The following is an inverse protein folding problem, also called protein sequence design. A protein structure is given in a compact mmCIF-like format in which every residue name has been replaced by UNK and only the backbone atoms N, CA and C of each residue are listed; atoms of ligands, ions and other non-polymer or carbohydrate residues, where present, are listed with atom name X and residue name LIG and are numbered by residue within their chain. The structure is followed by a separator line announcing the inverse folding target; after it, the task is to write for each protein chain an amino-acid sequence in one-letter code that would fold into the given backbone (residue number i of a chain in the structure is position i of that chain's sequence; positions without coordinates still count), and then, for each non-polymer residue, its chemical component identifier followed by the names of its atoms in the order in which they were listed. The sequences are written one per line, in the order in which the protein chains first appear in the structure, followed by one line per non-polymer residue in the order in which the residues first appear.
data_IF_814930784758
#
_entry.id   IF_814930784758
#
_cell.length_a   1.000
_cell.length_b   1.000
_cell.length_c   1.000
_cell.angle_alpha   90.00
_cell.angle_beta   90.00
_cell.angle_gamma   90.00
#
_symmetry.space_group_name_H-M   'P 1'
#
loop_
_entity.id
_entity.type
_entity.pdbx_description
1 polymer ?
#
# COMPACT_ATOMS: atom_id res chain seq x y z
N UNK A 1 4.86 8.55 14.45
CA UNK A 1 6.10 8.50 13.65
C UNK A 1 7.11 8.05 14.58
N UNK A 2 7.35 8.50 15.64
CA UNK A 2 8.38 8.54 16.66
C UNK A 2 8.63 7.16 17.14
N UNK A 3 7.22 6.63 17.74
CA UNK A 3 6.98 5.76 18.28
C UNK A 3 7.35 4.30 16.94
N UNK A 4 6.91 4.72 15.69
CA UNK A 4 7.62 3.93 14.22
C UNK A 4 8.59 3.64 14.53
N UNK A 5 9.49 4.58 14.23
CA UNK A 5 10.91 5.16 14.39
C UNK A 5 11.56 4.39 15.48
N UNK A 6 11.33 4.07 16.70
CA UNK A 6 11.71 3.29 17.65
C UNK A 6 11.60 1.76 17.54
N UNK A 7 10.57 1.42 16.66
CA UNK A 7 9.99 0.15 16.59
C UNK A 7 10.49 -0.51 15.80
N UNK A 8 11.20 0.51 14.34
CA UNK A 8 11.84 0.34 13.42
C UNK A 8 11.08 -0.94 12.42
N UNK A 9 9.79 -1.07 12.01
CA UNK A 9 9.02 -1.88 11.56
C UNK A 9 9.30 -2.60 10.23
N UNK A 10 9.99 -3.53 9.81
CA UNK A 10 10.74 -3.73 8.04
C UNK A 10 8.98 -3.38 7.29
N UNK A 11 7.77 -4.37 8.12
CA UNK A 11 6.33 -4.29 7.26
C UNK A 11 5.65 -3.89 7.93
N UNK A 12 4.81 -2.76 6.94
CA UNK A 12 3.74 -2.32 7.42
C UNK A 12 2.95 -2.33 6.79
N UNK A 13 1.75 -3.27 8.01
CA UNK A 13 0.31 -4.44 7.60
C UNK A 13 -1.36 -3.10 7.48
N UNK A 14 -1.94 -3.10 6.66
CA UNK A 14 -3.15 -3.29 6.92
C UNK A 14 -4.22 -2.93 5.65
N UNK A 15 -5.83 -2.58 6.17
CA UNK A 15 -6.37 -2.66 4.94
C UNK A 15 -6.90 -1.51 4.10
N UNK A 16 -6.66 -1.49 2.61
CA UNK A 16 -6.64 0.05 1.64
C UNK A 16 -5.55 1.18 1.73
N UNK A 17 -4.39 0.49 2.98
CA UNK A 17 -3.55 1.69 3.24
C UNK A 17 -3.51 2.17 2.03
N UNK A 18 -2.50 1.90 0.93
CA UNK A 18 -2.36 2.23 -0.42
C UNK A 18 -3.20 2.74 -0.85
N UNK A 19 -4.37 2.77 -1.02
CA UNK A 19 -5.28 3.64 -1.84
C UNK A 19 -6.16 4.81 -0.73
N UNK A 20 -5.75 5.03 0.10
CA UNK A 20 -6.66 5.59 1.44
C UNK A 20 -5.80 6.52 2.21
N UNK A 21 -5.48 5.64 3.06
CA UNK A 21 -4.77 5.89 4.35
C UNK A 21 -3.56 6.40 4.43
N UNK A 22 -2.58 6.30 3.71
CA UNK A 22 -1.05 6.77 3.47
C UNK A 22 -1.18 7.89 3.24
N UNK A 23 -2.29 8.40 2.06
CA UNK A 23 -2.43 9.75 0.93
C UNK A 23 -2.87 10.80 2.33
N UNK A 24 -4.43 10.32 3.24
CA UNK A 24 -4.23 11.09 4.00
C UNK A 24 -3.68 11.26 4.96
N UNK A 25 -2.88 10.02 5.28
CA UNK A 25 -1.92 10.51 6.42
C UNK A 25 -0.79 11.79 6.28
N UNK A 26 -0.01 11.58 4.81
CA UNK A 26 0.85 12.33 4.39
C UNK A 26 0.30 13.59 4.32
N UNK A 27 -0.78 13.77 3.75
CA UNK A 27 -1.66 14.88 3.28
C UNK A 27 -1.66 16.21 4.35
N UNK A 28 -2.44 15.35 5.56
CA UNK A 28 -2.38 15.68 7.15
C UNK A 28 -1.33 16.21 7.25
N UNK A 29 -0.25 15.05 7.13
CA UNK A 29 1.63 15.79 8.20
C UNK A 29 1.61 16.98 7.11
N UNK A 30 1.57 17.50 6.26
CA UNK A 30 1.81 18.97 5.72
C UNK A 30 0.51 19.86 5.49
N UNK A 31 -0.22 19.76 6.07
CA UNK A 31 -1.64 20.56 6.45
C UNK A 31 -1.06 21.27 7.92
N UNK A 32 -0.79 20.13 8.74
CA UNK A 32 -0.19 20.17 9.88
C UNK A 32 0.84 20.88 10.32
N UNK A 33 1.73 20.71 9.04
CA UNK A 33 3.38 21.88 9.23
C UNK A 33 4.31 20.58 10.10
N UNK A 34 3.81 19.07 9.87
CA UNK A 34 4.98 18.20 10.59
C UNK A 34 6.69 18.52 10.32
N UNK A 35 7.24 18.90 10.55
CA UNK A 35 8.81 18.80 10.38
C UNK A 35 9.20 18.11 9.77
N UNK A 36 10.53 17.73 8.71
CA UNK A 36 10.90 16.88 7.72
C UNK A 36 11.41 16.17 8.63
N UNK A 37 11.86 16.11 9.47
CA UNK A 37 12.79 15.43 10.25
C UNK A 37 12.18 14.27 11.17
N UNK A 38 10.64 15.07 11.19
CA UNK A 38 9.85 14.04 11.78
C UNK A 38 8.74 12.78 10.70
N UNK A 39 8.52 13.65 9.28
CA UNK A 39 7.42 12.94 8.50
C UNK A 39 8.74 11.85 8.07
N UNK A 40 10.03 11.89 7.22
CA UNK A 40 11.05 11.66 6.56
C UNK A 40 10.76 10.11 8.16
N UNK A 41 10.67 10.13 8.43
CA UNK A 41 10.76 8.98 9.66
C UNK A 41 9.65 7.42 9.87
N UNK A 42 8.66 7.83 8.29
CA UNK A 42 7.58 7.19 7.80
C UNK A 42 8.34 6.40 7.79
N UNK A 43 9.52 6.11 6.62
CA UNK A 43 10.27 5.70 5.61
C UNK A 43 11.43 5.17 6.84
N UNK A 44 12.38 4.45 6.24
CA UNK A 44 13.77 4.53 6.39
C UNK A 44 15.04 5.20 6.21
N UNK A 45 14.38 6.51 4.17
CA UNK A 45 15.38 7.38 3.84
C UNK A 45 14.82 8.68 4.31
N UNK A 46 15.81 9.19 5.03
CA UNK A 46 15.79 11.16 5.53
C UNK A 46 15.50 11.99 4.52
N UNK A 47 14.59 12.50 4.67
CA UNK A 47 14.38 13.60 3.19
C UNK A 47 13.75 15.01 3.89
N UNK A 48 14.36 15.84 3.39
CA UNK A 48 14.37 17.77 3.86
C UNK A 48 12.79 17.61 2.87
N UNK A 49 12.50 17.36 1.95
CA UNK A 49 11.44 18.31 1.31
C UNK A 49 10.28 16.83 1.16
N UNK A 50 8.95 17.08 0.91
CA UNK A 50 7.99 16.28 1.15
C UNK A 50 7.90 16.09 -0.73
N UNK A 51 7.45 15.03 -1.32
CA UNK A 51 7.60 14.59 -2.67
C UNK A 51 6.14 14.96 -3.01
N UNK A 52 6.13 15.58 -4.38
CA UNK A 52 4.73 16.43 -4.46
C UNK A 52 3.79 14.89 -4.45
N UNK A 53 2.61 15.00 -3.25
CA UNK A 53 1.24 13.80 -3.35
C UNK A 53 0.50 14.59 -4.57
N UNK A 54 1.08 14.16 -5.88
CA UNK A 54 0.01 14.52 -6.63
C UNK A 54 -1.45 13.94 -6.41
N UNK A 55 -2.30 13.94 -6.58
CA UNK A 55 -3.71 13.72 -6.88
C UNK A 55 -3.70 13.52 -8.75
N UNK A 56 -3.07 12.77 -9.22
CA UNK A 56 -3.71 11.57 -9.84
C UNK A 56 -4.46 10.94 -9.64
N UNK A 57 -5.83 10.64 -10.27
CA UNK A 57 -7.23 9.92 -10.30
C UNK A 57 -6.45 8.57 -10.53
N UNK A 58 -6.46 8.02 -9.18
CA UNK A 58 -6.11 6.60 -8.77
C UNK A 58 -7.27 6.31 -8.89
N UNK A 59 -7.65 5.58 -9.38
CA UNK A 59 -9.16 4.62 -9.77
C UNK A 59 -9.16 4.16 -7.98
N UNK A 60 -9.77 3.94 -7.41
CA UNK A 60 -10.21 3.61 -5.95
C UNK A 60 -9.61 1.95 -5.82
N UNK A 61 -8.68 1.29 -5.53
CA UNK A 61 -8.18 0.09 -5.26
C UNK A 61 -6.77 0.52 -6.58
N UNK A 62 -6.36 1.02 -7.26
CA UNK A 62 -5.31 1.04 -8.05
C UNK A 62 -3.88 1.20 -7.21
N UNK A 63 -3.61 1.00 -5.84
CA UNK A 63 -2.64 0.90 -5.37
C UNK A 63 -2.21 2.57 -5.29
N UNK A 64 -0.93 2.64 -4.38
CA UNK A 64 -0.36 4.05 -3.86
C UNK A 64 0.49 4.58 -5.15
N UNK A 65 -0.29 6.31 -5.61
CA UNK A 65 1.19 6.87 -6.42
C UNK A 65 2.33 6.83 -5.96
N UNK A 66 3.09 6.89 -6.59
CA UNK A 66 4.82 6.68 -6.87
C UNK A 66 5.61 7.60 -6.33
N UNK A 67 5.05 8.98 -5.78
CA UNK A 67 5.07 9.67 -4.71
C UNK A 67 5.29 9.10 -3.19
N UNK A 68 3.72 8.88 -2.58
CA UNK A 68 3.42 8.20 -1.81
C UNK A 68 3.98 7.11 -1.10
N UNK A 69 4.88 5.91 -2.37
CA UNK A 69 5.05 5.15 -2.54
C UNK A 69 6.73 5.46 -1.63
N UNK A 70 7.05 6.64 -2.11
CA UNK A 70 8.54 7.08 -1.97
C UNK A 70 8.73 7.54 -0.94
N UNK A 71 7.76 7.70 0.00
CA UNK A 71 7.82 8.30 1.15
C UNK A 71 8.18 7.24 2.23
N UNK A 72 7.69 6.12 1.96
CA UNK A 72 8.02 4.96 3.01
C UNK A 72 8.85 4.06 3.09
N UNK A 73 9.73 4.86 1.53
CA UNK A 73 11.07 4.16 1.37
C UNK A 73 12.14 3.36 1.97
N UNK A 74 11.98 1.94 2.01
CA UNK A 74 12.89 1.13 2.89
C UNK A 74 12.23 0.30 3.88
N UNK A 75 10.85 0.23 4.12
CA UNK A 75 9.84 -0.13 4.74
C UNK A 75 8.58 -0.89 3.60
N UNK A 76 8.64 -2.36 3.56
CA UNK A 76 7.47 -3.10 3.10
C UNK A 76 6.14 -2.66 3.09
N UNK A 77 5.36 -2.29 2.24
CA UNK A 77 3.50 -1.76 2.83
C UNK A 77 3.41 -3.07 1.85
N UNK A 78 2.48 -4.35 3.01
CA UNK A 78 1.28 -5.45 2.79
C UNK A 78 -0.24 -4.33 2.62
N UNK A 79 -0.69 -4.21 1.69
CA UNK A 79 -1.92 -4.04 1.95
C UNK A 79 -2.91 -5.11 1.77
N UNK A 80 -3.75 -5.34 2.70
CA UNK A 80 -4.45 -6.42 2.51
C UNK A 80 -5.74 -6.48 1.26
N UNK A 81 -5.98 -5.44 0.97
CA UNK A 81 -7.07 -5.07 0.36
C UNK A 81 -6.32 -5.76 -1.04
N UNK A 82 -5.31 -5.38 -1.58
CA UNK A 82 -4.94 -5.53 -2.69
C UNK A 82 -4.69 -7.39 -2.65
N UNK A 83 -4.12 -7.49 -1.67
CA UNK A 83 -3.55 -9.15 -1.30
C UNK A 83 -4.92 -9.82 -1.47
N UNK A 84 -6.25 -9.61 -0.73
CA UNK A 84 -7.46 -10.65 -0.83
C UNK A 84 -7.32 -10.61 -2.33
N UNK A 85 -7.55 -9.06 -3.17
CA UNK A 85 -7.82 -8.76 -4.84
C UNK A 85 -7.18 -9.87 -5.80
N UNK A 86 -6.14 -10.48 -5.46
CA UNK A 86 -5.14 -11.26 -6.11
C UNK A 86 -4.97 -12.70 -5.31
N UNK A 87 -5.60 -12.96 -4.25
CA UNK A 87 -5.58 -14.79 -3.69
C UNK A 87 -6.94 -14.79 -3.92
N UNK A 88 -8.10 -14.18 -3.51
CA UNK A 88 -9.23 -14.42 -3.78
C UNK A 88 -10.14 -14.36 -4.53
N UNK A 89 -11.60 -14.98 -4.71
CA UNK A 89 -12.36 -14.42 -5.68
C UNK A 89 -13.75 -13.98 -4.48
N UNK A 90 -13.88 -13.24 -4.38
CA UNK A 90 -15.06 -12.65 -3.38
C UNK A 90 -15.93 -10.98 -4.03
N UNK A 91 -17.05 -11.27 -4.14
CA UNK A 91 -17.79 -10.01 -4.14
C UNK A 91 -17.23 -8.94 -4.11
N UNK A 92 -17.30 -8.51 -2.31
CA UNK A 92 -16.59 -7.11 -2.08
C UNK A 92 -15.05 -7.83 -1.08
N UNK A 93 -14.67 -6.76 -1.17
CA UNK A 93 -12.98 -7.05 -0.56
C UNK A 93 -12.77 -5.96 0.63
N UNK A 94 -14.17 -5.11 1.42
CA UNK A 94 -14.07 -4.34 2.17
C UNK A 94 -13.69 -5.60 3.47
N UNK A 95 -12.94 -5.16 4.61
CA UNK A 95 -12.37 -5.38 5.67
C UNK A 95 -13.51 -6.19 6.66
N UNK A 96 -14.77 -5.36 6.88
CA UNK A 96 -16.04 -6.06 7.19
C UNK A 96 -16.49 -7.29 6.56
N UNK A 97 -16.76 -7.53 5.51
CA UNK A 97 -16.83 -8.57 4.50
C UNK A 97 -15.77 -9.53 4.78
N UNK A 98 -14.27 -9.41 4.44
CA UNK A 98 -13.12 -10.39 4.36
C UNK A 98 -13.11 -10.90 6.12
N UNK A 99 -13.48 -10.14 7.43
CA UNK A 99 -13.62 -10.55 8.43
C UNK A 99 -14.53 -11.92 8.86
N UNK A 100 -15.70 -11.12 8.47
CA UNK A 100 -17.12 -12.58 8.13
C UNK A 100 -17.00 -13.74 7.37
N UNK A 101 -16.01 -13.10 5.94
CA UNK A 101 -15.74 -15.14 5.42
C UNK A 101 -14.61 -15.94 5.34
N UNK A 102 -13.58 -14.88 5.74
CA UNK A 102 -12.62 -15.69 5.97
C UNK A 102 -11.87 -15.90 7.44
N UNK A 103 -11.92 -15.00 8.43
CA UNK A 103 -11.98 -15.25 9.59
C UNK A 103 -13.44 -15.61 10.64
N UNK A 104 -14.51 -16.01 10.45
CA UNK A 104 -15.34 -15.92 10.89
C UNK A 104 -15.38 -15.26 12.09
N UNK A 105 -15.36 -13.45 11.96
CA UNK A 105 -15.51 -12.50 13.06
C UNK A 105 -16.53 -11.41 12.40
N UNK A 106 -17.60 -11.05 13.13
CA UNK A 106 -18.35 -9.83 13.01
C UNK A 106 -17.33 -8.93 13.41
N UNK A 107 -17.42 -7.39 12.36
CA UNK A 107 -17.01 -6.31 12.47
C UNK A 107 -17.79 -5.40 12.92
N UNK A 108 -17.88 -4.90 13.56
CA UNK A 108 -18.67 -3.39 14.20
C UNK A 108 -18.15 -2.50 13.41
N UNK A 109 -19.02 -1.72 12.04
CA UNK A 109 -18.74 -0.75 11.04
C UNK A 109 -19.47 0.71 11.54
N UNK A 110 -18.41 1.61 12.01
CA UNK A 110 -19.13 2.84 12.55
C UNK A 110 -18.62 4.05 11.29
N UNK A 111 -19.95 4.46 11.21
CA UNK A 111 -20.44 5.35 10.06
C UNK A 111 -19.48 6.59 10.36
N UNK A 112 -18.87 8.10 9.52
CA UNK A 112 -18.54 8.79 9.70
C UNK A 112 -19.26 9.64 10.39
N UNK A 113 -20.29 9.88 9.74
CA UNK A 113 -21.15 11.05 10.65
C UNK A 113 -21.52 10.68 12.57
N UNK A 114 -21.55 9.20 12.68
CA UNK A 114 -21.73 9.07 14.14
C UNK A 114 -20.74 9.74 14.31
N UNK A 115 -19.00 9.47 14.14
CA UNK A 115 -17.70 10.04 15.11
C UNK A 115 -17.75 11.20 16.10
N UNK A 116 -18.46 12.49 15.52
CA UNK A 116 -18.48 13.53 16.24
C UNK A 116 -18.91 13.20 17.30
N UNK A 117 -20.26 12.38 17.58
CA UNK A 117 -21.47 12.18 18.64
C UNK A 117 -20.22 10.86 19.56
N UNK A 118 -19.56 9.74 19.21
CA UNK A 118 -18.83 9.51 20.13
C UNK A 118 -17.85 9.97 20.62
N UNK A 119 -17.66 11.62 20.62
CA UNK A 119 -16.68 12.59 21.34
C UNK A 119 -17.54 12.73 22.14
N UNK A 120 -18.61 12.26 23.00
CA UNK A 120 -19.76 13.11 23.86
C UNK A 120 -19.41 12.39 25.15
N UNK A 121 -18.95 11.03 25.43
CA UNK A 121 -18.65 9.95 26.42
C UNK A 121 -18.04 9.78 26.45
N UNK A 122 -17.38 8.91 27.61
CA UNK A 122 -15.97 8.61 27.49
C UNK A 122 -16.32 6.75 27.34
N UNK A 123 -17.59 6.39 27.43
CA UNK A 123 -18.16 4.81 26.97
C UNK A 123 -17.92 4.76 25.42
N UNK A 124 -18.59 5.64 24.72
CA UNK A 124 -18.56 5.77 23.62
C UNK A 124 -17.03 6.52 22.70
N UNK A 125 -16.15 6.70 22.90
CA UNK A 125 -14.79 7.05 23.12
C UNK A 125 -14.10 5.75 23.23
N UNK A 126 -14.28 5.13 24.19
CA UNK A 126 -13.37 3.89 24.67
C UNK A 126 -13.91 3.05 23.44
N UNK A 127 -15.23 2.52 23.15
CA UNK A 127 -15.62 1.67 21.98
C UNK A 127 -15.14 2.05 20.72
N UNK A 128 -14.72 3.42 20.36
CA UNK A 128 -14.12 3.88 18.72
C UNK A 128 -13.00 3.29 19.09
N UNK A 129 -12.40 4.33 20.48
CA UNK A 129 -10.62 3.40 20.32
C UNK A 129 -10.76 1.74 19.99
N UNK A 130 -11.14 1.22 20.47
CA UNK A 130 -11.85 -0.53 20.71
C UNK A 130 -11.86 -0.95 19.14
N UNK A 131 -12.69 -0.35 18.17
CA UNK A 131 -13.00 -0.51 17.15
C UNK A 131 -11.68 -0.22 16.52
N UNK A 132 -11.16 0.26 16.45
CA UNK A 132 -9.95 0.89 15.95
C UNK A 132 -8.60 -0.23 15.65
N UNK A 133 -8.33 -0.18 17.28
CA UNK A 133 -7.37 -1.60 17.22
C UNK A 133 -7.83 -2.59 16.93
N UNK A 134 -9.44 -3.08 16.99
CA UNK A 134 -10.54 -4.03 16.29
C UNK A 134 -9.91 -4.77 14.79
N UNK A 135 -9.96 -3.25 14.08
CA UNK A 135 -9.70 -2.84 12.83
C UNK A 135 -7.90 -3.52 12.23
N UNK A 136 -7.16 -2.64 12.91
CA UNK A 136 -6.00 -2.96 12.89
C UNK A 136 -5.37 -5.01 12.88
N UNK A 137 -5.77 -5.26 14.23
CA UNK A 137 -5.31 -6.73 14.47
C UNK A 137 -6.20 -7.30 13.49
N UNK A 138 -7.82 -7.35 13.22
CA UNK A 138 -8.52 -7.73 12.01
C UNK A 138 -7.11 -8.19 9.98
N UNK A 139 -6.88 -6.81 10.09
CA UNK A 139 -6.04 -6.58 8.83
C UNK A 139 -4.94 -7.42 9.29
N UNK A 140 -4.20 -7.53 10.44
CA UNK A 140 -3.27 -8.21 10.95
C UNK A 140 -3.02 -9.45 10.39
N UNK A 141 -4.57 -10.13 11.46
CA UNK A 141 -5.28 -11.41 11.16
C UNK A 141 -4.99 -12.16 10.10
N UNK A 142 -5.74 -11.04 9.20
CA UNK A 142 -6.34 -11.85 7.79
C UNK A 142 -5.12 -11.95 6.76
N UNK A 143 -3.64 -10.99 7.12
CA UNK A 143 -2.61 -11.06 6.25
C UNK A 143 -1.64 -12.35 6.66
N UNK A 144 -1.98 -13.30 8.03
CA UNK A 144 -1.62 -14.08 8.19
C UNK A 144 -2.59 -15.30 7.98
N UNK A 145 -3.34 -15.21 8.16
CA UNK A 145 -4.52 -16.48 7.68
C UNK A 145 -4.11 -17.10 5.95
N UNK A 146 -4.03 -15.73 5.27
CA UNK A 146 -4.14 -15.41 3.68
C UNK A 146 -2.58 -15.90 3.36
N UNK A 147 -1.64 -15.82 4.23
CA UNK A 147 -0.23 -16.30 4.37
C UNK A 147 0.86 -15.39 3.53
N UNK A 148 -0.07 -14.36 3.35
CA UNK A 148 0.50 -13.31 2.31
C UNK A 148 2.23 -13.35 2.37
N UNK A 149 2.74 -13.10 3.13
CA UNK A 149 4.39 -12.38 3.15
C UNK A 149 5.17 -13.88 2.85
N UNK A 150 5.05 -15.39 3.29
CA UNK A 150 5.48 -16.33 2.87
C UNK A 150 5.28 -16.13 1.26
N UNK A 151 4.03 -16.23 0.84
CA UNK A 151 3.93 -16.07 -0.90
C UNK A 151 4.25 -14.90 -1.76
N UNK A 152 4.39 -13.92 -1.08
CA UNK A 152 4.71 -12.94 -1.97
C UNK A 152 6.29 -12.98 -2.22
N UNK A 153 6.94 -13.61 -0.71
CA UNK A 153 8.18 -13.55 -1.08
C UNK A 153 8.97 -14.79 -1.89
N UNK A 154 8.19 -15.94 -1.90
CA UNK A 154 8.45 -17.09 -2.69
C UNK A 154 7.88 -16.73 -4.54
N UNK A 155 7.08 -15.82 -4.68
CA UNK A 155 6.73 -15.37 -6.31
C UNK A 155 7.98 -14.23 -6.10
N UNK A 156 8.50 -14.05 -5.57
CA UNK A 156 9.43 -12.36 -5.81
C UNK A 156 11.10 -13.12 -6.24
N UNK A 157 11.30 -14.05 -4.73
CA UNK A 157 12.45 -15.21 -5.39
C UNK A 157 12.63 -15.56 -6.99
N UNK A 158 11.60 -16.68 -7.01
CA UNK A 158 11.45 -16.95 -8.27
C UNK A 158 11.31 -15.52 -9.46
N UNK A 159 10.73 -14.59 -9.50
CA UNK A 159 10.85 -13.75 -10.42
C UNK A 159 12.33 -12.66 -10.46
N UNK A 160 12.93 -12.74 -9.47
CA UNK A 160 13.60 -12.01 -9.10
C UNK A 160 13.80 -10.17 -9.21
N UNK A 161 12.39 -9.50 -8.69
CA UNK A 161 12.13 -8.08 -8.75
C UNK A 161 11.81 -7.86 -7.36
N UNK A 162 11.48 -6.80 -7.12
CA UNK A 162 11.72 -6.14 -5.97
C UNK A 162 10.34 -6.65 -5.05
N UNK A 163 10.85 -7.03 -3.77
CA UNK A 163 9.72 -8.06 -2.96
C UNK A 163 8.50 -6.64 -2.87
N UNK A 164 8.65 -5.03 -2.27
CA UNK A 164 7.59 -4.14 -2.60
C UNK A 164 7.02 -4.19 -3.86
N UNK A 165 7.29 -4.35 -4.65
CA UNK A 165 6.79 -4.46 -6.43
C UNK A 165 5.77 -5.56 -6.14
N UNK A 166 5.79 -6.86 -5.99
CA UNK A 166 5.38 -7.62 -5.87
C UNK A 166 4.12 -7.80 -4.75
N UNK A 167 4.53 -6.89 -3.66
CA UNK A 167 3.01 -6.58 -2.75
C UNK A 167 2.18 -5.69 -3.31
N UNK A 168 2.61 -4.83 -4.16
CA UNK A 168 1.54 -4.17 -4.95
C UNK A 168 0.78 -4.70 -5.82
N UNK A 169 1.26 -6.19 -6.21
CA UNK A 169 0.18 -6.76 -7.34
C UNK A 169 0.82 -6.49 -8.73
N UNK A 170 1.85 -6.07 -8.67
CA UNK A 170 2.39 -5.86 -10.18
C UNK A 170 2.64 -7.04 -10.89
N UNK A 171 1.62 -7.64 -11.45
CA UNK A 171 2.08 -9.09 -12.21
C UNK A 171 2.82 -8.91 -13.30
N UNK A 172 2.59 -7.96 -14.10
CA UNK A 172 3.39 -7.89 -15.66
C UNK A 172 4.57 -7.66 -15.30
N UNK A 173 5.44 -6.95 -13.92
CA UNK A 173 6.98 -6.60 -13.57
C UNK A 173 7.31 -7.81 -13.12
N UNK A 174 6.34 -9.09 -13.06
CA UNK A 174 6.80 -9.87 -12.06
C UNK A 174 7.53 -10.80 -13.40
N UNK A 175 6.49 -10.76 -14.58
CA UNK A 175 6.82 -11.71 -15.71
C UNK A 175 8.28 -10.86 -16.69
N UNK A 176 8.42 -9.97 -16.18
CA UNK A 176 9.29 -8.55 -17.09
C UNK A 176 11.00 -9.27 -16.35
N UNK A 177 10.77 -8.96 -14.74
CA UNK A 177 11.64 -9.45 -14.44
C UNK A 177 12.48 -10.95 -14.42
N UNK A 178 11.72 -12.24 -14.46
CA UNK A 178 11.30 -13.11 -14.87
C UNK A 178 12.32 -13.47 -16.64
N UNK A 179 11.93 -12.70 -17.50
CA UNK A 179 12.45 -12.69 -18.53
C UNK A 179 13.74 -12.27 -18.70
N UNK A 180 13.81 -10.70 -17.99
CA UNK A 180 15.23 -10.09 -17.69
C UNK A 180 16.12 -11.18 -17.61
N UNK A 181 15.75 -11.52 -16.31
CA UNK A 181 17.19 -12.91 -15.97
C UNK A 181 17.19 -14.29 -16.58
N UNK A 182 16.45 -14.22 -17.25
CA UNK A 182 16.26 -15.47 -18.28
C UNK A 182 16.48 -15.57 -19.49
N UNK A 183 16.76 -14.21 -19.98
CA UNK A 183 17.30 -14.03 -21.57
C UNK A 183 18.76 -13.22 -20.94
N UNK A 184 19.15 -12.92 -19.96
CA UNK A 184 20.24 -12.22 -19.78
C UNK A 184 21.46 -12.96 -19.34
N UNK A 185 21.23 -14.20 -18.80
CA UNK A 185 21.38 -15.17 -18.57
C UNK A 185 22.00 -16.13 -19.82
N UNK A 186 21.40 -16.29 -20.83
CA UNK A 186 21.47 -16.61 -22.23
C UNK A 186 22.38 -15.99 -23.19
N UNK A 187 22.95 -14.68 -22.58
CA UNK A 187 23.56 -13.72 -23.05
C UNK A 187 22.96 -13.20 -24.47
N UNK A 188 21.83 -13.00 -24.00
CA UNK A 188 21.20 -12.41 -25.29
C UNK A 188 21.02 -10.93 -24.98
N UNK A 189 20.68 -9.58 -26.02
CA UNK A 189 20.02 -8.70 -25.94
C UNK A 189 18.70 -8.28 -24.97
N UNK A 190 18.74 -7.51 -24.08
CA UNK A 190 17.00 -7.28 -23.63
C UNK A 190 16.39 -5.99 -23.89
N UNK A 191 15.32 -6.12 -24.40
CA UNK A 191 14.66 -5.48 -25.33
C UNK A 191 15.15 -4.02 -23.90
N UNK A 192 15.47 -2.24 -25.04
CA UNK A 192 15.29 -1.07 -23.90
C UNK A 192 13.70 -1.22 -23.07
N UNK A 193 13.94 -0.36 -22.41
CA UNK A 193 12.40 0.01 -21.35
C UNK A 193 11.51 1.40 -22.55
N UNK A 194 11.00 0.89 -23.31
CA UNK A 194 10.08 1.72 -23.25
C UNK A 194 9.69 2.85 -22.63
N UNK A 195 10.37 3.97 -22.59
CA UNK A 195 10.19 5.25 -22.51
C UNK A 195 9.05 5.57 -23.56
N UNK A 196 8.38 6.38 -22.56
CA UNK A 196 7.19 7.02 -23.74
C UNK A 196 7.97 8.45 -24.62
N UNK A 197 8.46 8.58 -25.47
CA UNK A 197 8.96 8.87 -26.47
C UNK A 197 7.61 8.96 -27.71
N UNK A 198 7.06 8.66 -27.58
CA UNK A 198 5.68 8.25 -28.05
C UNK A 198 4.48 10.35 -28.34
N UNK A 199 5.29 10.85 -27.11
CA UNK A 199 4.04 12.44 -27.06
C UNK A 199 4.84 13.36 -28.09
N UNK A 200 5.83 13.01 -28.43
CA UNK A 200 6.65 14.04 -29.66
C UNK A 200 6.40 13.73 -31.15
N UNK A 201 6.27 12.18 -31.86
CA UNK A 201 6.33 12.24 -33.04
C UNK A 201 4.35 12.29 -33.74
N UNK A 202 3.07 11.56 -32.64
CA UNK A 202 2.20 12.21 -33.09
C UNK A 202 2.26 14.18 -33.16
N UNK A 203 2.75 14.68 -32.97
CA UNK A 203 2.37 16.44 -32.55
C UNK A 203 3.02 16.40 -34.14
N UNK A 204 3.85 16.28 -34.87
CA UNK A 204 4.70 16.72 -36.09
C UNK A 204 3.94 16.00 -37.23
N UNK A 205 2.99 14.59 -37.23
CA UNK A 205 2.51 14.54 -38.19
C UNK A 205 0.58 14.76 -38.54
N UNK A 206 0.58 15.81 -38.11
CA UNK A 206 -0.85 16.33 -38.33
C UNK A 206 -0.54 17.80 -39.27
N UNK A 207 -0.17 17.47 -40.71
CA UNK A 207 -0.38 18.77 -41.22
C UNK A 207 -1.13 17.77 -42.57
#
# INVERSE_FOLDING_TARGET
MIELYKLDSDVLVGHNISGFDLDVLLHRAQACRVPSSMWSKIGRLKRSEMPKLTKGRTIFGSGASPGIMSCISGRLLCDTYLCSRDLLKEVSYSLTQLAKTQLNKDRKEIAPHDIPNMFQTLESLTELIECGETDAWLSMELMFHLSVLPLTRQLTNISGNLWGKTLQGARAQRVEYLLLHAFHAKKYIVPDRFHLMLKKQKRQSGE
#
